data_IF_427865185389
#
_entry.id   IF_427865185389
#
_cell.length_a   1.000
_cell.length_b   1.000
_cell.length_c   1.000
_cell.angle_alpha   90.00
_cell.angle_beta   90.00
_cell.angle_gamma   90.00
#
_symmetry.space_group_name_H-M   'P 1'
#
loop_
_entity.id
_entity.type
_entity.pdbx_description
1 polymer ?
#
# COMPACT_ATOMS: atom_id res chain seq x y z
N UNK A 1 11.28 19.06 -0.80
CA UNK A 1 10.88 18.32 -2.10
C UNK A 1 11.08 19.21 -3.67
N UNK A 2 11.07 20.79 -3.22
CA UNK A 2 11.29 21.40 -4.41
C UNK A 2 12.96 21.18 -5.35
N UNK A 3 13.93 21.04 -4.53
CA UNK A 3 15.19 20.99 -5.00
C UNK A 3 14.90 19.01 -5.56
N UNK A 4 14.49 18.59 -5.19
CA UNK A 4 14.76 17.05 -5.91
C UNK A 4 13.67 16.99 -7.38
N UNK A 5 12.48 17.72 -7.00
CA UNK A 5 11.96 18.21 -8.38
C UNK A 5 12.83 18.58 -9.92
N UNK A 6 13.57 19.83 -9.44
CA UNK A 6 14.68 20.29 -10.36
C UNK A 6 15.73 19.65 -10.71
N UNK A 7 16.50 18.80 -10.10
CA UNK A 7 17.12 18.25 -10.19
C UNK A 7 16.63 16.84 -11.28
N UNK A 8 15.71 16.25 -10.88
CA UNK A 8 14.68 15.11 -11.78
C UNK A 8 14.53 16.18 -13.44
N UNK A 9 13.86 17.23 -13.10
CA UNK A 9 13.89 17.91 -14.67
C UNK A 9 15.15 18.40 -15.35
N UNK A 10 15.89 18.73 -14.48
CA UNK A 10 17.37 19.35 -15.09
C UNK A 10 18.41 18.09 -15.72
N UNK A 11 18.68 16.91 -14.53
CA UNK A 11 19.38 15.72 -14.81
C UNK A 11 18.92 14.73 -15.90
N UNK A 12 17.47 14.77 -16.02
CA UNK A 12 16.74 13.37 -16.45
C UNK A 12 16.71 12.58 -15.43
N UNK A 13 17.16 12.22 -13.98
CA UNK A 13 17.42 10.90 -13.33
C UNK A 13 16.23 10.68 -12.59
N UNK A 14 16.30 9.13 -12.58
CA UNK A 14 15.01 9.04 -11.36
C UNK A 14 15.64 8.59 -10.26
N UNK A 15 14.58 8.84 -9.73
CA UNK A 15 14.32 7.96 -8.04
C UNK A 15 13.82 6.96 -7.51
N UNK A 16 14.48 6.75 -6.86
CA UNK A 16 13.31 5.48 -5.72
C UNK A 16 13.96 6.09 -4.08
N UNK A 17 12.36 6.63 -3.67
CA UNK A 17 12.64 6.78 -2.84
C UNK A 17 11.61 6.28 -1.63
N UNK A 18 12.36 5.99 -0.20
CA UNK A 18 11.73 5.72 0.88
C UNK A 18 10.98 6.13 2.11
N UNK A 19 9.92 6.11 2.29
CA UNK A 19 9.25 6.83 2.83
C UNK A 19 8.26 6.01 3.94
N UNK A 20 7.71 6.45 5.41
CA UNK A 20 6.69 6.04 5.91
C UNK A 20 6.39 7.65 5.91
N UNK A 21 6.09 8.40 5.31
CA UNK A 21 5.39 9.90 4.99
C UNK A 21 4.99 9.50 3.60
N UNK A 22 3.18 9.42 3.89
CA UNK A 22 2.17 9.33 2.46
C UNK A 22 2.20 10.45 2.20
N UNK A 23 2.35 11.92 2.93
CA UNK A 23 2.15 12.97 2.38
C UNK A 23 3.40 13.66 1.29
N UNK A 24 4.19 12.93 1.78
CA UNK A 24 5.33 13.37 1.11
C UNK A 24 5.89 12.82 -0.14
N UNK A 25 5.21 11.42 0.01
CA UNK A 25 5.43 10.24 -1.15
C UNK A 25 4.11 11.08 -2.30
N UNK A 26 3.36 11.58 -1.81
CA UNK A 26 1.94 11.78 -2.51
C UNK A 26 2.56 12.83 -3.65
N UNK A 27 3.27 14.13 -3.18
CA UNK A 27 3.65 15.24 -3.79
C UNK A 27 5.08 14.99 -4.60
N UNK A 28 5.69 13.19 -4.57
CA UNK A 28 7.08 13.73 -5.41
C UNK A 28 6.98 12.23 -6.13
N UNK A 29 6.09 11.30 -5.83
CA UNK A 29 6.40 10.06 -6.41
C UNK A 29 5.31 10.18 -7.93
N UNK A 30 5.66 9.70 -9.38
CA UNK A 30 4.80 9.27 -9.99
C UNK A 30 4.36 8.05 -10.19
N UNK A 31 4.47 6.98 -9.38
CA UNK A 31 4.12 5.33 -8.75
C UNK A 31 4.78 5.17 -7.62
N UNK A 32 3.93 4.77 -7.10
CA UNK A 32 4.10 4.29 -5.61
C UNK A 32 3.92 2.67 -5.26
N UNK A 33 4.30 1.62 -4.74
CA UNK A 33 4.68 0.73 -4.07
C UNK A 33 4.47 0.36 -2.97
N UNK A 34 3.50 0.27 -2.13
CA UNK A 34 3.17 -0.41 -0.78
C UNK A 34 3.78 -1.51 -0.29
N UNK A 35 4.74 -1.43 0.90
CA UNK A 35 5.65 -2.72 1.10
C UNK A 35 4.88 -3.21 2.36
N UNK A 36 4.40 -4.76 2.56
CA UNK A 36 4.60 -4.92 4.12
C UNK A 36 5.18 -6.28 4.54
N UNK A 37 6.04 -6.30 5.58
CA UNK A 37 7.14 -7.29 5.88
C UNK A 37 7.78 -8.12 4.37
N UNK A 38 8.85 -7.16 3.77
CA UNK A 38 9.41 -7.49 2.64
C UNK A 38 8.54 -7.78 1.79
N UNK A 39 7.67 -7.71 1.27
CA UNK A 39 6.39 -7.93 0.33
C UNK A 39 6.02 -6.94 -0.38
N UNK A 40 6.00 -6.85 -1.44
CA UNK A 40 5.08 -5.90 -2.57
C UNK A 40 3.29 -6.30 -2.01
N UNK A 41 2.50 -5.52 -1.78
CA UNK A 41 0.93 -5.53 -1.70
C UNK A 41 0.42 -4.81 -2.34
N UNK A 42 0.93 -3.95 -3.04
CA UNK A 42 0.21 -2.56 -4.00
C UNK A 42 1.14 -1.85 -4.68
N UNK A 43 1.24 -1.65 -6.24
CA UNK A 43 1.58 -1.03 -6.39
C UNK A 43 0.74 -0.66 -7.76
N UNK A 44 0.90 1.31 -7.73
CA UNK A 44 -0.18 1.89 -9.01
C UNK A 44 0.56 3.73 -9.49
N UNK A 45 0.32 4.08 -10.19
CA UNK A 45 0.24 5.50 -10.40
C UNK A 45 -0.19 6.52 -8.88
N UNK A 46 0.28 7.55 -8.80
CA UNK A 46 0.02 8.04 -7.04
C UNK A 46 -1.20 8.01 -7.62
N UNK A 47 -2.05 9.36 -8.43
CA UNK A 47 -3.10 9.16 -8.20
C UNK A 47 -4.53 7.97 -8.24
N UNK A 48 -3.86 7.16 -9.17
CA UNK A 48 -4.88 6.09 -9.12
C UNK A 48 -4.60 4.89 -7.71
N UNK A 49 -3.75 5.04 -7.00
CA UNK A 49 -3.34 5.01 -5.88
C UNK A 49 -4.54 5.41 -4.60
N UNK A 50 -4.19 6.61 -4.51
CA UNK A 50 -5.05 7.36 -3.34
C UNK A 50 -5.97 8.00 -3.83
N UNK A 51 -6.21 7.44 -5.24
CA UNK A 51 -8.16 7.79 -5.28
C UNK A 51 -9.06 6.18 -4.72
N UNK A 52 -8.01 4.98 -4.99
CA UNK A 52 -9.23 3.74 -5.03
C UNK A 52 -8.00 3.02 -4.57
N UNK A 53 -7.45 2.60 -2.98
CA UNK A 53 -6.49 1.73 -2.82
C UNK A 53 -6.91 0.48 -3.05
N UNK A 54 -6.67 -0.49 -3.47
CA UNK A 54 -6.86 -1.48 -3.24
C UNK A 54 -7.03 -2.80 -2.34
N UNK A 55 -5.56 -2.69 -2.01
CA UNK A 55 -5.13 -3.50 -0.67
C UNK A 55 -5.69 -3.22 0.78
N UNK A 56 -6.09 -3.92 1.75
CA UNK A 56 -6.69 -3.65 2.78
C UNK A 56 -5.43 -3.20 3.42
N UNK A 57 -4.52 -3.36 3.60
CA UNK A 57 -3.51 -2.86 4.12
C UNK A 57 -3.13 -1.48 3.79
N UNK A 58 -3.36 -1.15 2.65
CA UNK A 58 -2.90 0.61 2.01
C UNK A 58 -4.28 1.17 2.04
N UNK A 59 -5.52 0.36 2.22
CA UNK A 59 -6.96 1.61 2.88
C UNK A 59 -6.49 1.76 3.97
N UNK A 60 -5.85 0.61 5.13
CA UNK A 60 -5.81 1.24 6.02
C UNK A 60 -4.50 2.80 6.55
N UNK A 61 -3.25 1.87 5.90
CA UNK A 61 -2.57 3.60 5.76
C UNK A 61 -3.26 4.51 5.58
N UNK A 62 -3.86 5.05 4.45
CA UNK A 62 -4.23 5.54 3.75
C UNK A 62 -5.57 6.44 4.37
N UNK A 63 -6.46 5.68 5.35
CA UNK A 63 -7.46 6.03 6.38
C UNK A 63 -6.80 6.66 7.44
N UNK A 64 -5.29 6.62 7.92
CA UNK A 64 -4.78 6.99 8.92
C UNK A 64 -3.99 8.41 8.71
N UNK A 65 -4.41 8.83 7.24
CA UNK A 65 -3.63 10.12 6.44
C UNK A 65 -4.92 11.87 7.28
N UNK A 66 -4.78 12.44 7.86
CA UNK A 66 -5.57 13.19 8.50
C UNK A 66 -5.94 14.25 6.90
N UNK A 67 -7.52 14.43 6.57
CA UNK A 67 -7.81 14.99 5.82
C UNK A 67 -8.32 16.61 6.14
N UNK A 68 -7.68 17.80 5.52
CA UNK A 68 -8.16 18.96 6.49
C UNK A 68 -9.45 18.98 5.86
N UNK A 69 -10.30 19.25 6.58
CA UNK A 69 -11.66 19.91 6.32
C UNK A 69 -13.19 18.79 6.31
N UNK A 70 -12.39 17.39 6.75
CA UNK A 70 -13.54 16.23 6.65
C UNK A 70 -13.36 16.03 8.21
N UNK A 71 -14.06 16.11 9.48
CA UNK A 71 -14.52 15.51 10.67
C UNK A 71 -14.83 14.34 10.52
N UNK A 72 -14.44 13.14 10.14
CA UNK A 72 -14.79 11.70 10.45
C UNK A 72 -13.90 11.14 11.01
N UNK A 73 -14.18 10.90 12.47
CA UNK A 73 -12.75 10.17 13.16
C UNK A 73 -13.88 8.28 13.13
N UNK A 74 -14.84 8.88 12.68
CA UNK A 74 -15.50 6.84 12.33
C UNK A 74 -14.92 6.54 11.21
N UNK A 75 -14.24 7.11 10.49
CA UNK A 75 -13.44 5.84 9.09
C UNK A 75 -12.39 5.46 9.66
N UNK A 76 -11.37 5.82 10.45
CA UNK A 76 -10.36 5.37 10.98
C UNK A 76 -10.41 4.04 10.75
N UNK A 77 -9.62 3.37 9.79
CA UNK A 77 -9.77 1.60 10.18
C UNK A 77 -8.17 1.37 10.89
N UNK A 78 -8.91 0.93 12.29
CA UNK A 78 -7.85 0.55 13.27
C UNK A 78 -7.41 -1.06 13.34
N UNK A 79 -6.38 -0.65 12.55
CA UNK A 79 -5.86 -2.41 12.61
C UNK A 79 -5.69 -3.03 13.87
N UNK A 80 -5.91 -3.99 14.17
CA UNK A 80 -6.52 -5.07 15.27
C UNK A 80 -4.42 -5.91 15.49
N UNK A 81 -4.27 -6.28 16.08
CA UNK A 81 -3.00 -7.44 16.36
C UNK A 81 -1.79 -6.36 16.52
N UNK A 82 -0.85 -7.28 16.85
CA UNK A 82 0.83 -7.36 16.50
C UNK A 82 1.07 -7.07 15.28
N UNK A 83 2.29 -6.39 14.98
CA UNK A 83 2.94 -6.66 13.55
C UNK A 83 3.42 -8.18 13.79
N UNK A 84 3.48 -9.24 12.77
CA UNK A 84 4.21 -10.14 13.30
C UNK A 84 5.93 -9.91 13.29
N UNK A 85 6.79 -10.82 14.02
CA UNK A 85 7.87 -10.77 13.40
C UNK A 85 8.16 -11.09 12.12
N UNK A 86 8.98 -10.41 11.43
CA UNK A 86 9.37 -10.45 10.61
C UNK A 86 10.63 -11.69 10.30
N UNK A 87 11.33 -12.27 11.27
CA UNK A 87 12.07 -13.26 10.87
C UNK A 87 11.32 -14.43 10.90
N UNK A 88 9.52 -14.39 11.60
CA UNK A 88 8.57 -15.59 11.19
C UNK A 88 7.88 -15.21 10.58
N UNK A 89 7.11 -14.90 9.29
CA UNK A 89 6.11 -14.49 9.04
C UNK A 89 4.89 -15.37 8.93
N UNK A 90 3.80 -15.16 8.58
CA UNK A 90 2.87 -15.96 8.27
C UNK A 90 3.06 -16.82 6.60
N UNK A 91 2.71 -17.79 6.86
CA UNK A 91 2.58 -18.76 5.66
C UNK A 91 2.43 -18.13 4.53
N UNK A 92 1.13 -17.51 4.17
CA UNK A 92 0.40 -17.78 3.57
C UNK A 92 0.17 -15.69 3.02
N UNK A 93 -0.59 -14.95 3.05
CA UNK A 93 -0.59 -13.51 2.79
C UNK A 93 0.39 -12.91 4.35
N UNK A 94 0.94 -12.37 3.81
CA UNK A 94 2.04 -11.28 5.04
C UNK A 94 0.91 -10.50 5.97
N UNK A 95 0.11 -10.14 5.29
CA UNK A 95 -1.05 -9.34 6.36
C UNK A 95 -2.28 -9.91 7.20
N UNK A 96 -2.17 -11.42 6.76
CA UNK A 96 -3.39 -12.02 7.35
C UNK A 96 -3.77 -11.74 8.62
N UNK A 97 -3.31 -11.77 9.45
CA UNK A 97 -3.25 -11.49 11.06
C UNK A 97 -3.99 -10.57 11.24
N UNK A 98 -3.53 -9.69 10.47
CA UNK A 98 -4.33 -8.02 10.72
C UNK A 98 -5.65 -7.50 10.11
N UNK A 99 -5.22 -8.22 8.73
CA UNK A 99 -6.25 -7.87 7.73
C UNK A 99 -7.80 -7.99 7.89
N UNK A 100 -8.80 -6.99 7.88
CA UNK A 100 -10.52 -7.06 8.20
C UNK A 100 -10.98 -7.81 7.30
N UNK A 101 -10.54 -8.26 6.35
CA UNK A 101 -11.12 -9.13 5.20
C UNK A 101 -10.57 -10.58 4.71
N UNK A 102 -9.86 -11.02 5.84
CA UNK A 102 -9.26 -12.32 5.87
C UNK A 102 -9.86 -13.48 5.28
N UNK A 103 -9.32 -14.02 4.66
CA UNK A 103 -9.94 -15.64 4.23
C UNK A 103 -9.32 -16.67 4.46
N UNK A 104 -9.92 -18.14 4.49
CA UNK A 104 -8.95 -19.16 4.82
C UNK A 104 -7.80 -19.02 4.08
N UNK A 105 -8.20 -19.06 2.79
CA UNK A 105 -6.56 -19.26 1.64
C UNK A 105 -6.00 -18.03 2.39
N UNK A 106 -5.85 -17.28 2.71
CA UNK A 106 -5.20 -16.15 3.05
C UNK A 106 -3.94 -16.61 4.41
N UNK A 107 -4.20 -17.58 4.73
CA UNK A 107 -3.21 -18.44 6.13
C UNK A 107 -2.57 -19.11 5.35
N UNK A 108 -3.30 -19.60 4.16
CA UNK A 108 -1.95 -20.63 3.89
C UNK A 108 -1.36 -20.72 2.32
N UNK A 109 -1.82 -19.71 1.69
CA UNK A 109 -1.43 -19.66 0.05
C UNK A 109 -1.05 -17.77 0.16
N UNK A 110 0.10 -17.94 -0.44
CA UNK A 110 0.44 -16.10 -0.76
C UNK A 110 -0.67 -15.48 -2.11
N UNK A 111 -1.03 -14.46 -2.13
CA UNK A 111 -1.68 -14.22 -3.14
C UNK A 111 -0.39 -13.78 -4.08
N UNK A 112 -0.49 -14.10 -5.59
CA UNK A 112 0.11 -13.54 -6.65
C UNK A 112 0.06 -11.45 -6.39
N UNK A 113 1.25 -11.27 -6.59
CA UNK A 113 1.22 -9.99 -6.97
C UNK A 113 1.19 -9.72 -8.48
N UNK A 114 -0.32 -9.17 -9.22
CA UNK A 114 -0.94 -8.85 -10.34
C UNK A 114 -1.30 -8.12 -10.40
N UNK A 115 -1.60 -7.78 -11.85
CA UNK A 115 -2.51 -6.91 -12.47
C UNK A 115 -4.09 -7.31 -12.36
N UNK A 116 -4.80 -6.29 -11.28
CA UNK A 116 -5.96 -6.33 -10.98
C UNK A 116 -6.88 -5.25 -12.19
N UNK A 117 -6.17 -4.14 -12.50
CA UNK A 117 -6.44 -2.75 -12.94
C UNK A 117 -5.66 -2.18 -14.27
N UNK A 118 -5.76 -1.86 -15.05
CA UNK A 118 -4.57 -0.86 -15.85
C UNK A 118 -3.84 -0.47 -15.18
N UNK A 119 -2.62 -0.58 -15.29
CA UNK A 119 -1.33 -0.10 -14.33
C UNK A 119 -1.31 -0.43 -12.74
N UNK A 120 -2.26 -0.96 -12.76
CA UNK A 120 -2.62 -0.91 -10.79
C UNK A 120 -2.65 -2.59 -10.53
N UNK A 121 -1.29 -2.71 -9.80
CA UNK A 121 -1.16 -4.34 -9.26
C UNK A 121 -1.50 -4.43 -7.70
N UNK A 122 -1.99 -5.61 -7.16
CA UNK A 122 -2.27 -6.02 -6.17
C UNK A 122 -2.16 -7.42 -5.73
N UNK A 123 -1.24 -7.79 -4.41
CA UNK A 123 -1.04 -8.73 -3.85
C UNK A 123 -2.00 -9.38 -3.25
N UNK A 124 -3.94 -9.85 -3.43
CA UNK A 124 -4.71 -10.05 -2.71
C UNK A 124 -5.56 -10.75 -3.06
N UNK A 125 -5.92 -11.93 -2.60
CA UNK A 125 -7.26 -12.93 -2.79
C UNK A 125 -8.42 -12.49 -3.35
N UNK A 126 -8.36 -11.79 -2.62
CA UNK A 126 -10.03 -10.49 -2.93
C UNK A 126 -10.01 -10.12 -4.64
N UNK A 127 -9.10 -10.55 -5.24
CA UNK A 127 -9.32 -10.33 -6.90
C UNK A 127 -8.81 -11.29 -7.22
N UNK A 128 -9.11 -12.38 -7.01
CA UNK A 128 -8.65 -13.76 -7.35
C UNK A 128 -9.57 -13.61 -8.47
N UNK A 129 -9.87 -14.32 -9.93
CA UNK A 129 -10.79 -14.62 -10.85
C UNK A 129 -11.50 -15.82 -10.01
N UNK A 130 -12.37 -16.22 -9.64
CA UNK A 130 -13.27 -17.69 -9.38
C UNK A 130 -13.33 -18.22 -10.91
#
# INVERSE_FOLDING_TARGET
INLLNELQEKMGIAYIFISHDLSVVKHIADRVGVMYLGNMMEMADTESLYAKPLHPYTQALFSAIPRIGKERIEDKQILGGDVPSPANPPKGCRFCTRCPKVMDICKTDRPDFKEVEPGHFCACHLYDKK
#
